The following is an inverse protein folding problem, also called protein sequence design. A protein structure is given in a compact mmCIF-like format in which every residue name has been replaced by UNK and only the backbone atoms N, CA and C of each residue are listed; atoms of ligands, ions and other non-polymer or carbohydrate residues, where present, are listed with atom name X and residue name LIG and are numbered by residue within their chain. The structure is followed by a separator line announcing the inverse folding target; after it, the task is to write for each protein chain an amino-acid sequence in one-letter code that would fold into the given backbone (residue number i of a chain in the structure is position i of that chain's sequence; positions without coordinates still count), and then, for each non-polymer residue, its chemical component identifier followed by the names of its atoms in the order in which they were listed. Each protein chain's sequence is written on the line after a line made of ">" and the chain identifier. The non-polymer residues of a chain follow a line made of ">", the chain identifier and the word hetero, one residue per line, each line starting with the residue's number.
data_IF_309361484134
#
_entry.id   IF_309361484134
#
_cell.length_a   1.000
_cell.length_b   1.000
_cell.length_c   1.000
_cell.angle_alpha   90.00
_cell.angle_beta   90.00
_cell.angle_gamma   90.00
#
_symmetry.space_group_name_H-M   'P 1'
#
loop_
_entity.id
_entity.type
_entity.pdbx_description
1 polymer ?
#
# COMPACT_ATOMS: atom_id res chain seq x y z
N UNK A 1 -23.90 -11.34 -12.13
CA UNK A 1 -23.01 -10.90 -10.43
C UNK A 1 -23.04 -10.06 -10.55
N UNK A 2 -23.16 -9.29 -9.03
CA UNK A 2 -23.39 -7.87 -8.90
C UNK A 2 -22.43 -7.51 -8.23
N UNK A 3 -21.62 -6.20 -8.25
CA UNK A 3 -20.67 -5.87 -7.15
C UNK A 3 -21.09 -6.01 -5.50
N UNK A 4 -22.56 -5.84 -5.21
CA UNK A 4 -22.85 -5.96 -4.22
C UNK A 4 -22.73 -7.51 -3.59
N UNK A 5 -23.03 -8.04 -4.31
CA UNK A 5 -22.69 -9.80 -3.66
C UNK A 5 -21.00 -10.31 -3.82
N UNK A 6 -20.71 -9.37 -4.05
CA UNK A 6 -19.00 -9.85 -3.91
C UNK A 6 -18.46 -8.67 -2.74
N UNK A 7 -18.65 -7.61 -2.60
CA UNK A 7 -18.76 -6.71 -1.33
C UNK A 7 -18.88 -7.52 0.23
N UNK A 8 -20.27 -8.37 0.14
CA UNK A 8 -20.93 -8.78 1.50
C UNK A 8 -19.98 -9.66 1.99
N UNK A 9 -19.13 -10.46 1.38
CA UNK A 9 -17.81 -10.81 2.19
C UNK A 9 -16.91 -10.04 3.05
N UNK A 10 -17.25 -9.94 4.40
CA UNK A 10 -16.58 -9.23 5.65
C UNK A 10 -15.98 -9.89 6.27
N UNK A 11 -14.30 -9.80 6.97
CA UNK A 11 -13.73 -9.42 8.02
C UNK A 11 -13.71 -8.71 8.98
N UNK A 12 -13.92 -8.38 10.18
CA UNK A 12 -13.82 -7.11 10.96
C UNK A 12 -15.17 -5.94 10.30
N UNK A 13 -15.60 -6.23 9.40
CA UNK A 13 -16.68 -5.22 9.12
C UNK A 13 -16.28 -4.46 7.91
N UNK A 14 -14.65 -5.04 7.27
CA UNK A 14 -14.18 -4.79 5.89
C UNK A 14 -14.55 -5.63 4.97
N UNK A 15 -14.67 -5.30 3.59
CA UNK A 15 -15.23 -6.25 2.54
C UNK A 15 -13.29 -6.51 2.16
N UNK A 16 -13.50 -8.04 1.98
CA UNK A 16 -12.57 -8.96 1.85
C UNK A 16 -12.18 -8.69 0.27
N UNK A 17 -13.16 -8.72 -0.81
CA UNK A 17 -12.93 -8.01 -1.92
C UNK A 17 -12.51 -6.59 -2.36
N UNK A 18 -12.73 -5.71 -1.35
CA UNK A 18 -12.17 -4.31 -1.71
C UNK A 18 -10.36 -4.34 -1.46
N UNK A 19 -9.95 -5.59 -0.43
CA UNK A 19 -8.55 -5.63 0.05
C UNK A 19 -7.88 -6.41 -1.73
N UNK A 20 -8.88 -7.44 -1.93
CA UNK A 20 -7.65 -7.84 -2.89
C UNK A 20 -7.83 -7.54 -3.57
N UNK A 21 -9.26 -6.39 -4.60
CA UNK A 21 -9.29 -5.18 -5.25
C UNK A 21 -7.54 -4.97 -5.28
N UNK A 22 -7.35 -4.10 -4.39
CA UNK A 22 -6.84 -3.06 -4.39
C UNK A 22 -4.95 -3.44 -3.84
N UNK A 23 -4.89 -4.63 -3.64
CA UNK A 23 -3.46 -5.51 -3.63
C UNK A 23 -3.16 -5.87 -5.02
N UNK A 24 -4.16 -6.86 -5.73
CA UNK A 24 -3.46 -7.06 -7.29
C UNK A 24 -3.79 -5.56 -7.90
N UNK A 25 -4.37 -4.66 -7.66
CA UNK A 25 -4.25 -3.38 -8.77
C UNK A 25 -2.92 -2.92 -7.76
N UNK A 26 -2.58 -2.55 -7.09
CA UNK A 26 -0.76 -2.50 -6.57
C UNK A 26 -0.32 -3.64 -7.31
N UNK A 27 0.03 -4.62 -7.12
CA UNK A 27 0.69 -5.81 -7.46
C UNK A 27 1.05 -5.26 -9.60
N UNK A 28 0.06 -4.99 -10.08
CA UNK A 28 -0.19 -4.80 -11.33
C UNK A 28 0.62 -3.57 -11.77
N UNK A 29 0.41 -2.60 -10.78
CA UNK A 29 0.90 -1.17 -10.84
C UNK A 29 2.19 -1.13 -10.52
N UNK A 30 2.88 -1.97 -9.82
CA UNK A 30 4.11 -2.12 -9.27
C UNK A 30 5.83 -2.21 -10.14
N UNK A 31 5.18 -2.82 -11.34
CA UNK A 31 7.07 -2.19 -12.54
C UNK A 31 6.29 -0.86 -12.54
N UNK A 32 5.62 -0.84 -12.78
CA UNK A 32 5.44 0.96 -13.48
C UNK A 32 5.83 2.13 -12.29
N UNK A 33 5.08 2.03 -10.83
CA UNK A 33 5.56 2.61 -9.63
C UNK A 33 6.98 2.47 -9.46
N UNK A 34 7.47 1.24 -9.70
CA UNK A 34 9.10 1.29 -9.35
C UNK A 34 9.58 1.49 -10.41
N UNK A 35 9.09 1.58 -11.53
CA UNK A 35 9.55 2.67 -12.64
C UNK A 35 9.72 3.88 -12.64
N UNK A 36 8.47 4.20 -12.29
CA UNK A 36 8.80 5.81 -11.79
C UNK A 36 9.53 6.82 -10.58
N UNK A 37 9.65 5.47 -9.74
CA UNK A 37 10.48 5.79 -8.29
C UNK A 37 12.03 6.06 -8.49
N UNK A 38 12.50 5.26 -10.30
CA UNK A 38 13.47 4.93 -10.35
C UNK A 38 14.12 6.33 -11.17
N UNK A 39 12.95 6.78 -11.96
CA UNK A 39 13.29 8.30 -12.97
C UNK A 39 13.56 9.07 -11.50
N UNK A 40 12.58 9.00 -10.31
CA UNK A 40 12.69 10.20 -9.21
C UNK A 40 14.31 9.60 -8.14
N UNK A 41 15.23 9.15 -9.11
CA UNK A 41 16.37 8.69 -8.03
C UNK A 41 16.20 7.66 -7.15
N UNK A 42 14.86 6.17 -6.82
CA UNK A 42 14.87 5.66 -5.63
C UNK A 42 14.62 4.41 -6.36
N UNK A 43 15.49 3.75 -5.79
CA UNK A 43 14.95 1.91 -6.19
C UNK A 43 13.95 1.33 -4.96
N UNK A 44 13.03 1.17 -5.66
CA UNK A 44 11.83 0.36 -4.59
C UNK A 44 11.70 -0.80 -5.01
N UNK A 45 11.77 -1.63 -4.63
CA UNK A 45 11.61 -3.37 -4.21
C UNK A 45 9.76 -3.42 -5.05
N UNK A 46 9.20 -4.22 -5.95
CA UNK A 46 8.19 -4.11 -5.85
C UNK A 46 7.34 -4.90 -4.99
N UNK A 47 7.79 -5.51 -3.88
CA UNK A 47 6.70 -6.12 -2.69
C UNK A 47 7.03 -5.11 -1.85
N UNK A 48 7.79 -3.63 -1.83
CA UNK A 48 7.44 -3.02 -0.96
C UNK A 48 6.08 -1.69 -1.34
N UNK A 49 6.09 -2.33 -2.60
CA UNK A 49 4.59 -1.33 -3.12
C UNK A 49 3.31 -2.07 -2.48
N UNK A 50 3.33 -3.38 -2.87
CA UNK A 50 2.27 -4.32 -1.51
C UNK A 50 2.25 -4.18 -0.36
N UNK A 51 3.36 -4.03 0.49
CA UNK A 51 3.33 -3.65 1.83
C UNK A 51 2.54 -1.68 1.89
N UNK A 52 3.01 -1.26 0.75
CA UNK A 52 2.39 0.10 1.14
C UNK A 52 0.78 0.33 0.54
N UNK A 53 0.02 -0.54 0.39
CA UNK A 53 -1.44 -0.90 -0.19
C UNK A 53 -2.35 -0.24 0.58
N UNK A 54 -2.15 -0.99 1.73
CA UNK A 54 -2.94 -0.43 2.76
C UNK A 54 -2.56 0.73 3.88
N UNK A 55 -1.13 1.49 4.27
CA UNK A 55 -1.26 2.68 4.01
C UNK A 55 -1.53 3.82 3.22
N UNK A 56 -1.53 3.42 2.11
CA UNK A 56 -1.36 4.24 1.27
C UNK A 56 -2.73 4.45 0.93
N UNK A 57 -3.81 3.09 0.81
CA UNK A 57 -5.02 3.48 0.48
C UNK A 57 -5.68 4.12 1.79
N UNK A 58 -5.45 4.03 3.03
CA UNK A 58 -5.58 5.30 4.17
C UNK A 58 -5.60 6.30 3.80
N UNK A 59 -3.89 6.51 3.27
CA UNK A 59 -3.79 8.08 3.08
C UNK A 59 -4.75 8.64 1.92
N UNK A 60 -4.89 7.85 0.87
CA UNK A 60 -5.61 7.82 -0.36
C UNK A 60 -7.41 8.24 0.22
N UNK A 61 -7.76 7.94 1.38
CA UNK A 61 -9.08 8.19 1.24
C UNK A 61 -9.46 9.28 2.44
N UNK A 62 -8.01 9.54 3.46
CA UNK A 62 -8.38 10.32 4.21
C UNK A 62 -8.03 11.74 3.16
N UNK A 63 -7.02 12.13 2.21
CA UNK A 63 -6.60 13.05 1.21
C UNK A 63 -7.95 13.43 -0.29
N UNK A 64 -8.55 12.25 -0.19
CA UNK A 64 -9.96 12.50 -0.90
C UNK A 64 -11.54 12.85 -0.23
N UNK A 65 -11.21 12.51 1.11
CA UNK A 65 -12.67 12.76 2.17
C UNK A 65 -13.42 11.38 1.73
N UNK A 66 -13.19 10.90 0.94
CA UNK A 66 -13.92 9.65 1.38
C UNK A 66 -13.31 8.39 1.70
N UNK A 67 -14.00 8.97 3.32
CA UNK A 67 -13.53 7.93 4.65
C UNK A 67 -14.39 6.44 4.92
N UNK A 68 -13.50 5.44 4.48
CA UNK A 68 -14.22 4.27 4.55
C UNK A 68 -14.14 3.38 6.08
N UNK A 69 -14.61 2.48 6.38
CA UNK A 69 -14.60 1.80 8.23
C UNK A 69 -13.57 1.40 8.46
N UNK A 70 -12.47 1.54 7.85
CA UNK A 70 -11.12 0.79 7.82
C UNK A 70 -10.29 2.18 8.23
N UNK A 71 -10.47 3.13 7.17
CA UNK A 71 -9.87 4.55 7.46
C UNK A 71 -10.01 4.99 8.92
N UNK A 72 -11.68 4.99 9.27
CA UNK A 72 -12.48 5.95 10.34
C UNK A 72 -11.65 5.14 11.63
N UNK A 73 -11.69 3.52 11.83
CA UNK A 73 -11.01 2.82 12.65
C UNK A 73 -9.83 3.34 12.97
N UNK A 74 -8.73 3.66 11.77
CA UNK A 74 -7.40 3.83 11.93
C UNK A 74 -7.38 5.08 13.00
N UNK A 75 -8.37 6.29 11.96
CA UNK A 75 -7.62 7.39 13.05
C UNK A 75 -8.49 7.52 14.03
N UNK A 76 -9.60 6.55 14.69
CA UNK A 76 -9.86 6.36 15.93
C UNK A 76 -9.06 6.52 16.94
N UNK A 77 -9.31 7.65 17.85
CA UNK A 77 -8.42 7.92 18.55
C UNK A 77 -7.79 6.89 20.07
N UNK A 78 -9.60 6.28 19.71
CA UNK A 78 -9.47 4.77 21.06
C UNK A 78 -9.70 3.35 20.22
N UNK A 79 -9.30 2.87 20.74
CA UNK A 79 -9.17 0.77 20.00
C UNK A 79 -9.27 1.13 18.72
N UNK A 80 -9.02 -0.08 18.45
CA UNK A 80 -8.66 -0.82 17.09
C UNK A 80 -7.05 -0.93 17.08
N UNK A 81 -6.66 -1.08 18.04
CA UNK A 81 -4.84 -1.58 17.98
C UNK A 81 -4.63 -2.34 17.44
N UNK A 82 -5.06 -3.27 17.35
CA UNK A 82 -4.28 -4.77 15.98
C UNK A 82 -4.52 -4.46 14.56
N UNK A 83 -5.67 -3.31 14.48
CA UNK A 83 -5.24 -2.90 12.68
C UNK A 83 -4.42 -1.48 12.50
N UNK A 84 -4.51 -0.72 13.64
CA UNK A 84 -3.40 0.14 13.57
C UNK A 84 -2.00 -0.33 13.65
N UNK A 85 -1.24 -0.82 14.38
CA UNK A 85 -0.12 -2.28 14.42
C UNK A 85 0.24 -2.66 13.60
N UNK A 86 -0.91 -3.25 12.29
CA UNK A 86 -0.80 -4.00 10.97
C UNK A 86 -0.24 -2.90 10.14
N UNK A 87 -1.19 -1.68 10.01
CA UNK A 87 -1.10 -0.42 8.94
C UNK A 87 0.36 0.17 9.36
N UNK A 88 1.27 0.26 10.48
CA UNK A 88 2.19 0.68 11.20
C UNK A 88 3.17 0.04 10.57
N UNK A 89 3.05 -1.76 11.01
CA UNK A 89 4.42 -2.58 10.38
C UNK A 89 4.19 -2.25 9.47
N UNK A 90 3.07 -2.50 7.74
CA UNK A 90 3.50 -2.96 7.17
C UNK A 90 3.65 -1.18 6.19
N UNK A 91 3.59 0.04 7.01
CA UNK A 91 4.31 1.47 6.98
C UNK A 91 5.70 1.14 6.74
N UNK A 92 6.39 0.36 8.21
CA UNK A 92 7.57 0.57 8.42
C UNK A 92 8.26 -1.01 7.15
N UNK A 93 7.28 -2.08 6.76
CA UNK A 93 8.23 -2.90 5.72
C UNK A 93 8.16 -2.01 4.70
N UNK A 94 6.86 -1.59 4.09
CA UNK A 94 7.00 -0.69 2.63
C UNK A 94 7.77 0.16 2.89
N UNK A 95 8.66 1.23 3.44
CA UNK A 95 9.69 1.72 3.30
C UNK A 95 11.12 1.22 3.24
N UNK A 96 11.26 -0.11 3.86
CA UNK A 96 12.66 -0.42 4.03
C UNK A 96 12.73 -1.23 3.39
N UNK A 97 14.25 -0.81 2.93
CA UNK A 97 14.92 -1.38 1.92
C UNK A 97 14.67 -0.78 0.25
N UNK A 98 13.96 0.88 0.66
CA UNK A 98 14.44 1.99 -0.46
C UNK A 98 15.35 2.27 -0.65
N UNK A 99 16.33 2.22 -1.65
CA UNK A 99 17.43 3.05 -1.80
C UNK A 99 17.84 3.98 -2.84
N UNK A 100 18.48 5.15 -2.73
CA UNK A 100 18.56 5.98 -3.48
C UNK A 100 19.44 5.02 -4.03
N UNK A 101 19.32 5.80 -5.90
CA UNK A 101 19.74 4.72 -7.21
C UNK A 101 21.19 5.27 -7.53
N UNK A 102 21.60 6.34 -6.73
CA UNK A 102 23.02 6.56 -6.79
C UNK A 102 23.52 6.69 -5.76
N UNK A 103 23.48 5.75 -4.78
CA UNK A 103 24.27 5.11 -3.46
C UNK A 103 25.59 3.85 -4.29
N UNK A 104 26.60 3.68 -3.72
CA UNK A 104 27.97 3.08 -4.39
C UNK A 104 27.71 1.78 -4.70
N UNK A 105 26.34 0.94 -4.80
CA UNK A 105 26.22 0.33 -5.65
C UNK A 105 25.80 -0.09 -7.16
N UNK A 106 25.96 1.04 -7.74
CA UNK A 106 25.47 1.03 -9.22
C UNK A 106 26.63 1.10 -10.07
N UNK A 107 27.52 0.49 -10.31
CA UNK A 107 27.98 0.06 -11.75
C UNK A 107 27.41 -0.34 -12.56
N UNK A 108 27.01 1.21 -13.44
CA UNK A 108 26.65 1.17 -14.68
C UNK A 108 28.23 0.08 -15.47
N UNK A 109 27.57 -1.31 -15.94
CA UNK A 109 28.44 -2.15 -16.71
C UNK A 109 28.25 -1.49 -18.14
N UNK A 110 29.55 -0.23 -18.62
CA UNK A 110 28.93 0.14 -19.81
C UNK A 110 28.79 -0.96 -21.21
N UNK A 111 28.19 0.05 -21.75
CA UNK A 111 28.40 -0.71 -23.31
C UNK A 111 29.93 -0.65 -23.80
#
# INVERSE_FOLDING_TARGET
>A
MTIAYLRQFKVSGYAVFDFAAAFLGVAALSPLLSGLARRAGWQVPRINWLYLTLPGGVAAHVASGNITPMTRDFLSPGGHYGLKALILALSVLGLRNIRKSGGPGVKTAGL
#
